data_IF_818832959709
#
_entry.id   IF_818832959709
#
_cell.length_a   1.000
_cell.length_b   1.000
_cell.length_c   1.000
_cell.angle_alpha   90.00
_cell.angle_beta   90.00
_cell.angle_gamma   90.00
#
_symmetry.space_group_name_H-M   'P 1'
#
loop_
_entity.id
_entity.type
_entity.pdbx_description
1 polymer ?
#
# COMPACT_ATOMS: atom_id res chain seq x y z
N UNK A 1 8.10 -17.51 -2.17
CA UNK A 1 7.24 -17.92 -1.32
C UNK A 1 6.16 -16.67 -0.46
N UNK A 2 6.91 -15.30 -0.90
CA UNK A 2 6.42 -14.07 -0.07
C UNK A 2 5.37 -13.85 -0.77
N UNK A 3 5.47 -14.02 -2.19
CA UNK A 3 4.05 -13.91 -3.27
C UNK A 3 2.81 -14.42 -3.21
N UNK A 4 3.01 -16.32 -2.72
CA UNK A 4 1.90 -16.69 -2.75
C UNK A 4 1.10 -16.74 -0.88
N UNK A 5 1.71 -15.63 -0.24
CA UNK A 5 0.77 -15.34 0.92
C UNK A 5 -0.08 -14.45 1.51
N UNK A 6 0.75 -13.03 0.39
CA UNK A 6 -0.46 -11.56 0.19
C UNK A 6 -1.87 -12.08 -0.92
N UNK A 7 -1.73 -12.77 -1.77
CA UNK A 7 -2.49 -13.32 -2.87
C UNK A 7 -3.67 -14.17 -1.82
N UNK A 8 -3.46 -15.09 -0.51
CA UNK A 8 -4.55 -15.74 -0.28
C UNK A 8 -4.96 -14.46 0.92
N UNK A 9 -4.36 -12.97 1.19
CA UNK A 9 -5.24 -12.09 1.90
C UNK A 9 -6.00 -11.31 1.37
N UNK A 10 -6.01 -11.18 -0.19
CA UNK A 10 -6.66 -10.13 -0.76
C UNK A 10 -7.82 -11.27 -0.95
N UNK A 11 -7.65 -12.97 -0.94
CA UNK A 11 -9.12 -13.72 -0.76
C UNK A 11 -9.52 -13.79 0.52
N UNK A 12 -8.98 -13.79 1.31
CA UNK A 12 -9.56 -14.20 2.72
C UNK A 12 -10.29 -12.83 3.21
N UNK A 13 -9.75 -11.23 2.63
CA UNK A 13 -9.77 -9.85 3.14
C UNK A 13 -11.92 -9.90 2.53
N UNK A 14 -11.44 -10.03 0.78
CA UNK A 14 -12.62 -9.93 0.06
C UNK A 14 -13.68 -11.05 0.56
N UNK A 15 -13.70 -12.02 0.94
CA UNK A 15 -14.60 -13.11 1.61
C UNK A 15 -15.10 -12.24 2.98
N UNK A 16 -14.29 -12.07 3.65
CA UNK A 16 -14.97 -11.65 4.90
C UNK A 16 -15.47 -10.11 4.77
N UNK A 17 -15.51 -9.38 4.03
CA UNK A 17 -15.92 -8.30 2.90
C UNK A 17 -17.85 -8.74 2.86
N UNK A 18 -17.24 -9.49 2.07
CA UNK A 18 -18.93 -10.05 1.54
C UNK A 18 -20.28 -11.07 2.14
N UNK A 19 -20.60 -10.71 3.13
CA UNK A 19 -21.53 -11.67 3.54
C UNK A 19 -22.99 -11.34 2.94
N UNK A 20 -23.54 -11.91 1.43
CA UNK A 20 -24.42 -11.28 0.75
C UNK A 20 -24.72 -10.83 0.42
N UNK A 21 -24.13 -10.16 -0.93
CA UNK A 21 -25.20 -9.13 -1.53
C UNK A 21 -25.70 -9.35 -2.83
N UNK A 22 -26.85 -10.13 -3.29
CA UNK A 22 -27.34 -9.66 -4.41
C UNK A 22 -27.87 -8.10 -4.54
N UNK A 23 -27.44 -7.71 -5.80
CA UNK A 23 -28.29 -7.02 -6.85
C UNK A 23 -27.64 -6.58 -7.54
N UNK A 24 -28.77 -7.11 -8.61
CA UNK A 24 -28.48 -6.35 -9.89
C UNK A 24 -28.92 -5.07 -10.46
N UNK A 25 -28.37 -4.55 -10.84
CA UNK A 25 -28.43 -3.64 -12.47
C UNK A 25 -26.98 -3.56 -13.08
N UNK A 26 -27.07 -3.18 -14.39
CA UNK A 26 -25.92 -2.93 -15.79
C UNK A 26 -26.06 -1.62 -15.41
N UNK A 27 -25.30 -0.86 -15.76
CA UNK A 27 -25.29 0.24 -16.77
C UNK A 27 -23.73 0.06 -17.35
N UNK A 28 -23.72 1.13 -18.25
CA UNK A 28 -22.31 0.77 -19.55
C UNK A 28 -22.24 2.76 -19.70
N UNK A 29 -20.69 2.68 -20.23
CA UNK A 29 -20.15 3.80 -21.30
C UNK A 29 -19.33 4.94 -21.07
N UNK A 30 -18.43 4.87 -20.36
CA UNK A 30 -16.81 5.86 -21.07
C UNK A 30 -17.12 7.17 -21.13
N UNK A 31 -15.69 7.82 -21.59
CA UNK A 31 -14.49 7.88 -21.29
C UNK A 31 -13.99 8.74 -20.39
N UNK A 32 -12.66 8.51 -19.73
CA UNK A 32 -11.74 9.70 -19.05
C UNK A 32 -11.87 11.28 -18.93
N UNK A 33 -12.13 11.29 -17.69
CA UNK A 33 -13.05 12.64 -17.06
C UNK A 33 -11.54 13.29 -16.24
N UNK A 34 -10.76 14.24 -16.88
CA UNK A 34 -10.45 15.22 -16.15
C UNK A 34 -10.98 15.92 -14.66
N UNK A 35 -10.41 16.12 -13.39
CA UNK A 35 -11.22 16.70 -12.40
C UNK A 35 -11.91 18.03 -12.71
N UNK A 36 -13.35 18.18 -12.39
CA UNK A 36 -13.69 19.79 -12.95
C UNK A 36 -13.71 20.29 -11.83
N UNK A 37 -13.42 21.61 -11.98
CA UNK A 37 -12.78 22.74 -11.37
C UNK A 37 -14.02 23.17 -10.49
N UNK A 38 -15.15 22.71 -9.97
CA UNK A 38 -15.74 23.53 -8.96
C UNK A 38 -16.93 22.14 -8.27
N UNK A 39 -16.12 21.31 -7.51
CA UNK A 39 -16.82 20.85 -6.56
C UNK A 39 -16.36 21.19 -4.99
N UNK A 40 -17.28 21.65 -3.96
CA UNK A 40 -17.00 21.50 -2.69
C UNK A 40 -17.58 19.93 -2.44
N UNK A 41 -16.95 19.57 -1.40
CA UNK A 41 -17.24 18.50 -0.81
C UNK A 41 -18.57 18.77 0.48
N UNK A 42 -19.52 18.19 0.40
CA UNK A 42 -20.57 17.82 1.14
C UNK A 42 -19.99 16.58 2.17
N UNK A 43 -19.61 17.25 3.39
CA UNK A 43 -18.48 16.52 4.90
C UNK A 43 -19.68 16.25 5.53
N UNK A 44 -20.20 14.74 4.92
CA UNK A 44 -21.21 14.03 5.67
C UNK A 44 -20.15 13.28 6.66
N UNK A 45 -20.35 12.76 8.04
CA UNK A 45 -19.49 12.07 9.30
C UNK A 45 -19.41 10.42 8.68
N UNK A 46 -19.46 10.35 7.27
CA UNK A 46 -19.76 9.25 6.77
C UNK A 46 -18.43 8.80 6.30
N UNK A 47 -17.46 9.72 5.82
CA UNK A 47 -16.24 10.13 5.01
C UNK A 47 -14.94 9.62 5.68
N UNK A 48 -15.16 9.02 7.12
CA UNK A 48 -13.86 8.06 7.40
C UNK A 48 -13.60 6.91 6.83
N UNK A 49 -12.37 6.67 6.89
CA UNK A 49 -11.92 5.36 5.86
C UNK A 49 -11.10 4.45 7.08
N UNK A 50 -11.33 3.14 7.20
CA UNK A 50 -10.70 2.07 7.95
C UNK A 50 -9.25 2.13 7.26
N UNK A 51 -7.96 1.69 7.81
CA UNK A 51 -6.59 1.52 7.71
C UNK A 51 -6.77 0.30 7.83
N UNK A 52 -6.50 -0.74 6.34
CA UNK A 52 -6.19 -2.24 6.72
C UNK A 52 -4.86 -2.47 6.06
N UNK A 53 -3.83 -2.92 7.41
CA UNK A 53 -2.46 -2.79 7.36
C UNK A 53 -2.60 -4.31 6.61
N UNK A 54 -2.00 -5.07 5.41
CA UNK A 54 -1.48 -6.21 5.39
C UNK A 54 0.07 -7.03 6.21
N UNK A 55 0.07 -7.92 6.52
CA UNK A 55 0.97 -8.14 7.28
C UNK A 55 1.57 -9.77 7.41
N UNK A 56 2.71 -10.21 7.61
CA UNK A 56 3.50 -11.55 8.25
C UNK A 56 3.20 -11.34 9.22
N UNK A 57 3.88 -12.69 9.71
CA UNK A 57 4.25 -13.25 11.33
C UNK A 57 5.70 -12.91 11.34
N UNK A 58 6.71 -12.43 10.73
CA UNK A 58 8.04 -12.38 10.08
C UNK A 58 8.45 -11.17 11.37
N UNK A 59 9.93 -10.97 11.56
CA UNK A 59 10.11 -10.32 12.71
C UNK A 59 10.38 -8.91 11.84
N UNK A 60 10.92 -8.78 10.44
CA UNK A 60 10.82 -8.31 9.33
C UNK A 60 9.48 -7.33 9.49
N UNK A 61 8.80 -8.15 9.17
CA UNK A 61 7.37 -7.51 9.27
C UNK A 61 6.41 -6.62 10.36
N UNK A 62 6.59 -7.99 11.55
CA UNK A 62 6.29 -7.44 12.68
C UNK A 62 7.06 -5.73 12.92
N UNK A 63 8.31 -5.72 13.16
CA UNK A 63 8.71 -4.16 13.80
C UNK A 63 8.10 -3.18 12.41
N UNK A 64 8.13 -3.49 11.12
CA UNK A 64 7.45 -2.69 10.52
C UNK A 64 5.51 -1.84 10.57
N UNK A 65 4.90 -3.04 10.83
CA UNK A 65 3.90 -2.50 11.41
C UNK A 65 3.84 -1.51 12.79
N UNK A 66 4.44 -2.22 13.64
CA UNK A 66 4.92 -1.45 15.13
C UNK A 66 4.99 0.20 14.88
N UNK A 67 5.94 0.16 14.01
CA UNK A 67 6.55 1.95 13.61
C UNK A 67 5.26 2.45 12.52
N UNK A 68 4.59 1.79 11.98
CA UNK A 68 3.26 2.61 11.17
C UNK A 68 1.64 2.99 12.01
N UNK A 69 1.78 1.38 12.82
CA UNK A 69 1.17 1.38 13.84
C UNK A 69 1.22 2.54 15.03
N UNK A 70 2.16 3.03 15.48
CA UNK A 70 2.80 3.99 16.24
C UNK A 70 2.49 5.40 15.29
N UNK A 71 2.79 5.65 14.35
CA UNK A 71 2.52 6.73 13.55
C UNK A 71 0.65 7.21 12.72
N UNK A 72 0.56 6.01 12.82
CA UNK A 72 -1.20 5.85 12.99
C UNK A 72 -1.87 6.67 14.12
N UNK A 73 -1.24 5.94 14.86
CA UNK A 73 -2.08 6.63 16.59
C UNK A 73 -1.68 8.33 16.34
N UNK A 74 -0.55 8.14 16.07
CA UNK A 74 -0.32 9.91 16.51
C UNK A 74 -1.10 11.07 14.84
N UNK A 75 -0.79 10.41 14.64
CA UNK A 75 -2.18 10.94 13.22
C UNK A 75 -3.46 11.04 12.85
N UNK A 76 -3.52 10.40 13.55
CA UNK A 76 -4.66 9.75 13.25
C UNK A 76 -6.53 10.51 13.92
N UNK A 77 -6.07 11.44 15.42
CA UNK A 77 -6.53 12.38 15.83
C UNK A 77 -6.76 14.05 15.88
N UNK A 78 -5.40 13.93 14.34
CA UNK A 78 -5.22 15.51 14.18
C UNK A 78 -6.23 16.01 13.38
N UNK A 79 -6.40 17.71 13.27
CA UNK A 79 -7.25 18.02 12.52
C UNK A 79 -6.82 17.59 11.11
N UNK A 80 -8.06 17.73 10.08
CA UNK A 80 -8.69 17.56 8.84
C UNK A 80 -7.65 15.55 8.37
N UNK A 81 -7.32 15.29 9.58
CA UNK A 81 -7.52 13.22 9.49
C UNK A 81 -9.18 13.07 9.25
N UNK A 82 -9.43 11.83 8.58
CA UNK A 82 -10.09 11.22 8.46
C UNK A 82 -10.25 9.66 8.49
N UNK A 83 -8.94 9.02 9.09
CA UNK A 83 -8.71 8.06 9.64
C UNK A 83 -9.49 7.41 10.60
N UNK A 84 -10.08 6.64 10.26
CA UNK A 84 -10.83 5.72 11.09
C UNK A 84 -10.33 4.75 12.17
N UNK A 85 -10.66 3.15 12.15
CA UNK A 85 -10.01 2.22 12.82
C UNK A 85 -8.61 1.92 12.10
N UNK A 86 -8.43 0.64 12.87
CA UNK A 86 -6.56 0.26 12.13
C UNK A 86 -7.37 -1.16 12.18
N UNK A 87 -6.98 -2.02 11.33
CA UNK A 87 -6.76 -3.59 11.69
C UNK A 87 -5.57 -3.91 10.64
N UNK A 88 -4.54 -4.41 11.58
CA UNK A 88 -3.93 -5.97 11.21
C UNK A 88 -4.23 -6.95 10.21
N UNK A 89 -4.27 -7.43 9.12
CA UNK A 89 -4.49 -8.11 8.55
C UNK A 89 -2.92 -8.86 7.99
N UNK A 90 -3.04 -10.14 9.59
CA UNK A 90 -2.58 -11.45 9.60
C UNK A 90 -2.58 -12.61 8.94
N UNK A 91 -1.36 -12.62 7.52
CA UNK A 91 -1.77 -13.87 6.64
C UNK A 91 -1.08 -15.25 6.63
N UNK A 92 -0.20 -15.04 7.90
CA UNK A 92 0.58 -16.24 8.29
C UNK A 92 -0.40 -17.85 8.60
N UNK A 93 -1.36 -17.32 8.69
CA UNK A 93 -2.61 -17.95 9.47
C UNK A 93 -2.60 -18.36 10.73
N UNK A 94 -1.82 -18.26 11.37
CA UNK A 94 -1.36 -18.55 12.89
C UNK A 94 -1.21 -16.76 13.65
N UNK A 95 -1.79 -17.04 15.23
CA UNK A 95 -1.59 -16.05 15.88
C UNK A 95 -0.27 -15.50 16.06
N UNK A 96 0.12 -14.17 16.39
CA UNK A 96 1.24 -13.95 16.79
C UNK A 96 1.18 -12.79 17.88
N UNK A 97 2.44 -12.43 18.84
CA UNK A 97 2.53 -11.79 19.57
C UNK A 97 1.82 -10.64 19.75
N UNK A 98 2.06 -10.01 17.64
CA UNK A 98 1.35 -8.44 18.19
C UNK A 98 0.02 -8.50 17.93
N UNK A 99 -0.67 -9.49 18.31
CA UNK A 99 -2.64 -9.41 18.36
C UNK A 99 -2.44 -9.14 20.30
N UNK A 100 -1.61 -8.89 20.71
CA UNK A 100 -2.31 -8.02 21.81
C UNK A 100 -1.58 -6.43 21.94
N UNK A 101 -0.67 -6.07 20.93
CA UNK A 101 -0.54 -4.69 20.86
C UNK A 101 -1.07 -4.06 19.79
N UNK A 102 -1.84 -4.69 18.58
CA UNK A 102 -2.77 -4.31 17.51
C UNK A 102 -4.25 -4.95 17.36
N UNK A 103 -4.89 -4.33 16.65
CA UNK A 103 -6.14 -4.71 16.60
C UNK A 103 -5.85 -6.13 15.23
N UNK A 104 -6.20 -7.24 15.19
CA UNK A 104 -6.02 -8.17 14.68
C UNK A 104 -7.32 -9.02 14.71
N UNK A 105 -7.51 -9.42 13.21
CA UNK A 105 -9.11 -9.80 12.87
C UNK A 105 -9.52 -9.91 11.44
N UNK A 106 -10.30 -11.15 11.53
CA UNK A 106 -10.90 -11.48 10.10
C UNK A 106 -12.28 -10.58 9.88
N UNK A 107 -12.06 -9.59 9.00
CA UNK A 107 -12.68 -8.00 8.70
C UNK A 107 -13.83 -8.29 8.11
N UNK A 108 -15.12 -7.65 9.51
CA UNK A 108 -16.29 -7.04 8.55
C UNK A 108 -15.87 -5.41 8.91
N UNK A 109 -15.33 -5.02 8.22
CA UNK A 109 -15.31 -3.16 8.30
C UNK A 109 -16.07 -2.46 8.35
N UNK A 110 -16.64 -1.54 9.48
CA UNK A 110 -17.37 -0.72 9.57
C UNK A 110 -17.78 0.05 9.15
N UNK A 111 -16.47 0.86 7.94
CA UNK A 111 -16.31 1.74 7.39
C UNK A 111 -16.97 1.98 6.19
N UNK A 112 -17.36 2.41 5.09
CA UNK A 112 -17.77 2.78 4.19
C UNK A 112 -16.87 2.81 3.09
N UNK A 113 -14.98 3.12 3.58
CA UNK A 113 -14.30 3.34 2.82
C UNK A 113 -12.61 2.66 3.32
N UNK A 114 -11.98 2.00 2.80
CA UNK A 114 -10.73 1.42 3.09
C UNK A 114 -9.32 2.13 2.61
N UNK A 115 -8.71 2.30 3.58
CA UNK A 115 -7.19 2.33 3.24
C UNK A 115 -6.54 1.17 3.30
N UNK A 116 -6.07 0.53 2.03
CA UNK A 116 -5.02 -0.79 1.88
C UNK A 116 -3.94 0.05 1.97
N UNK A 117 -2.78 -0.23 2.60
CA UNK A 117 -1.59 0.31 2.82
C UNK A 117 -0.40 -1.13 3.72
N UNK A 118 0.71 -0.93 3.46
CA UNK A 118 1.85 -1.65 4.03
C UNK A 118 2.67 -1.40 4.90
N UNK A 119 3.53 -2.25 5.49
CA UNK A 119 3.95 -1.89 6.55
C UNK A 119 5.10 -0.87 6.54
N UNK A 120 5.71 -0.91 5.45
CA UNK A 120 6.49 0.30 5.47
C UNK A 120 6.28 1.93 4.57
N UNK A 121 5.04 1.60 5.12
CA UNK A 121 4.08 3.00 5.61
C UNK A 121 4.21 3.89 6.80
N UNK A 122 4.87 5.34 6.32
CA UNK A 122 4.67 5.90 7.61
C UNK A 122 3.80 7.12 7.25
N UNK A 123 2.63 7.47 8.10
CA UNK A 123 1.82 8.95 8.11
C UNK A 123 2.87 9.89 8.44
N UNK A 124 2.96 10.94 6.93
CA UNK A 124 3.53 12.30 7.52
C UNK A 124 2.42 13.13 7.94
N UNK A 125 1.70 13.20 7.57
CA UNK A 125 0.57 13.99 7.81
C UNK A 125 -0.82 13.67 7.94
N UNK A 126 -2.01 14.28 8.57
CA UNK A 126 -3.15 14.01 8.98
C UNK A 126 -3.73 13.35 7.07
N UNK A 127 -4.00 12.38 7.21
CA UNK A 127 -4.39 12.20 5.87
C UNK A 127 -6.59 12.24 5.53
N UNK A 128 -6.81 13.45 4.79
CA UNK A 128 -8.33 12.66 4.88
C UNK A 128 -8.56 11.99 3.19
N UNK A 129 -10.49 11.52 3.58
CA UNK A 129 -10.68 10.87 2.25
C UNK A 129 -10.30 11.18 1.39
N UNK A 130 -9.05 10.50 0.64
CA UNK A 130 -9.03 11.39 -1.13
C UNK A 130 -9.72 11.38 -2.19
N UNK A 131 -10.68 9.85 -2.55
CA UNK A 131 -11.84 9.45 -2.81
C UNK A 131 -12.62 10.72 -3.30
N UNK A 132 -13.48 11.16 -4.74
CA UNK A 132 -13.72 11.71 -4.91
C UNK A 132 -15.37 10.71 -5.66
N UNK A 133 -16.25 10.87 -5.58
CA UNK A 133 -17.66 10.25 -6.08
C UNK A 133 -17.44 9.14 -5.81
N UNK A 134 -17.46 8.30 -6.89
CA UNK A 134 -17.10 6.59 -7.31
C UNK A 134 -15.97 6.13 -7.54
N UNK A 135 -15.04 7.15 -7.89
CA UNK A 135 -13.52 6.99 -8.28
C UNK A 135 -12.20 6.66 -7.03
N UNK A 136 -12.01 5.21 -6.68
CA UNK A 136 -10.89 5.43 -5.82
C UNK A 136 -9.95 6.02 -5.92
N UNK A 137 -8.93 6.00 -4.83
CA UNK A 137 -7.44 7.39 -5.10
C UNK A 137 -6.24 5.66 -4.83
N UNK A 138 -5.43 6.09 -5.65
CA UNK A 138 -4.51 5.19 -6.04
C UNK A 138 -2.77 6.06 -6.30
N UNK A 139 -1.77 5.48 -5.68
CA UNK A 139 -1.05 6.46 -6.01
C UNK A 139 -0.24 5.40 -7.41
N UNK A 140 0.01 6.24 -8.43
CA UNK A 140 0.88 6.05 -10.26
C UNK A 140 2.07 5.54 -9.82
N UNK A 141 2.26 4.52 -9.89
CA UNK A 141 3.61 3.29 -10.06
C UNK A 141 4.60 4.06 -11.35
N UNK A 142 5.61 4.53 -11.89
CA UNK A 142 6.15 5.01 -12.84
C UNK A 142 6.89 3.61 -13.82
N UNK A 143 6.96 2.27 -12.47
CA UNK A 143 7.18 0.95 -12.99
C UNK A 143 6.04 -0.16 -13.44
N UNK A 144 5.15 0.05 -13.69
CA UNK A 144 3.52 -0.28 -13.39
C UNK A 144 3.08 0.16 -15.07
N UNK A 145 3.83 -0.20 -16.03
CA UNK A 145 3.34 -0.22 -17.47
C UNK A 145 2.96 -1.14 -18.21
N UNK A 146 1.75 -0.78 -18.27
CA UNK A 146 0.33 -1.98 -19.25
C UNK A 146 0.61 -2.23 -20.53
N UNK A 147 1.15 -0.79 -20.89
CA UNK A 147 1.07 -0.99 -23.17
C UNK A 147 2.94 -1.40 -22.93
N UNK A 148 3.95 -1.15 -22.42
CA UNK A 148 5.23 -2.28 -22.13
C UNK A 148 4.57 -3.47 -22.39
N UNK A 149 4.10 -3.99 -21.76
CA UNK A 149 3.74 -5.64 -21.05
C UNK A 149 2.15 -6.16 -21.56
N UNK A 150 2.17 -5.70 -22.63
CA UNK A 150 0.83 -5.64 -23.79
C UNK A 150 0.65 -7.40 -23.79
N UNK A 151 2.01 -7.94 -24.70
CA UNK A 151 1.65 -9.54 -25.09
C UNK A 151 1.42 -10.30 -23.36
N UNK A 152 2.01 -9.83 -22.08
CA UNK A 152 1.88 -10.94 -21.17
C UNK A 152 0.59 -10.45 -20.49
N UNK A 153 0.21 -8.99 -20.65
CA UNK A 153 -1.14 -8.79 -19.95
C UNK A 153 -2.03 -9.68 -20.07
N UNK A 154 -2.17 -9.65 -21.62
CA UNK A 154 -3.13 -10.38 -22.43
C UNK A 154 -3.60 -11.55 -22.34
N UNK A 155 -2.95 -12.00 -21.62
CA UNK A 155 -3.20 -13.64 -20.91
C UNK A 155 -4.25 -13.45 -19.90
N UNK A 156 -4.25 -12.45 -19.26
CA UNK A 156 -4.90 -11.67 -18.15
C UNK A 156 -5.87 -10.77 -18.54
N UNK A 157 -6.04 -9.99 -19.08
CA UNK A 157 -6.80 -8.92 -19.66
C UNK A 157 -6.91 -9.10 -21.48
N UNK A 158 -8.45 -10.15 -21.88
CA UNK A 158 -8.51 -10.66 -23.46
C UNK A 158 -9.08 -8.96 -23.79
N UNK A 159 -8.86 -9.39 -25.03
CA UNK A 159 -8.71 -8.25 -26.10
C UNK A 159 -10.31 -7.32 -26.44
N UNK A 160 -11.45 -8.39 -25.73
CA UNK A 160 -12.51 -8.25 -25.79
C UNK A 160 -13.15 -7.71 -24.07
N UNK A 161 -12.23 -7.30 -23.52
CA UNK A 161 -12.08 -6.69 -22.34
C UNK A 161 -11.91 -5.04 -22.51
N UNK A 162 -11.38 -5.03 -23.81
CA UNK A 162 -10.64 -3.37 -24.18
C UNK A 162 -9.08 -3.14 -23.95
N UNK A 163 -8.72 -2.23 -24.47
CA UNK A 163 -7.55 -1.50 -24.55
C UNK A 163 -6.53 -1.72 -23.06
N UNK A 164 -5.67 -2.23 -23.27
CA UNK A 164 -4.61 -2.44 -22.26
C UNK A 164 -4.39 -1.16 -21.73
N UNK A 165 -4.91 -0.09 -22.18
CA UNK A 165 -5.04 1.52 -21.44
C UNK A 165 -5.90 1.48 -20.63
N UNK A 166 -6.96 0.76 -20.31
CA UNK A 166 -8.03 1.00 -19.48
C UNK A 166 -7.21 0.53 -18.12
N UNK A 167 -6.17 -0.47 -17.80
CA UNK A 167 -5.60 -0.74 -16.62
C UNK A 167 -4.11 0.36 -16.46
N UNK A 168 -4.86 1.01 -14.86
CA UNK A 168 -4.24 1.92 -14.27
C UNK A 168 -2.92 1.63 -13.88
N UNK A 169 -2.18 2.42 -14.36
CA UNK A 169 -0.58 2.12 -13.44
C UNK A 169 -0.35 2.22 -12.18
N UNK A 170 -0.86 1.46 -11.48
CA UNK A 170 -1.44 1.33 -9.93
C UNK A 170 -0.53 -0.13 -9.25
N UNK A 171 -0.83 -0.08 -8.01
CA UNK A 171 -0.59 -1.45 -7.11
C UNK A 171 -1.60 -1.45 -6.31
N UNK A 172 -2.11 -2.11 -5.18
CA UNK A 172 -3.13 -2.46 -4.73
C UNK A 172 -2.47 -1.64 -3.24
N UNK A 173 -1.48 -0.91 -3.28
CA UNK A 173 -1.12 0.02 -2.06
C UNK A 173 0.01 1.05 -2.41
N UNK A 174 -0.60 2.25 -1.64
CA UNK A 174 -1.62 3.35 -1.31
C UNK A 174 -2.70 3.13 -2.21
N UNK A 175 -4.21 2.52 -1.57
CA UNK A 175 -5.60 3.25 -1.90
C UNK A 175 -6.21 3.21 -1.36
N UNK A 176 -7.16 4.28 -1.35
CA UNK A 176 -8.45 4.42 -0.87
C UNK A 176 -9.48 3.70 -1.95
N UNK A 177 -10.51 2.92 -1.31
CA UNK A 177 -11.36 2.25 -2.19
C UNK A 177 -13.31 2.13 -1.03
N UNK A 178 -13.91 2.44 -1.64
CA UNK A 178 -15.31 2.04 -1.07
C UNK A 178 -15.46 0.50 -1.16
N UNK A 179 -15.49 0.12 0.34
CA UNK A 179 -15.70 -1.37 0.46
C UNK A 179 -16.52 -2.20 -0.40
N UNK A 180 -17.83 -1.46 -1.10
CA UNK A 180 -18.60 -2.89 -1.94
C UNK A 180 -18.42 -2.20 -3.21
N UNK A 181 -16.79 -1.76 -3.48
CA UNK A 181 -16.32 -1.97 -4.40
C UNK A 181 -15.19 -2.89 -5.04
N UNK A 182 -14.37 -3.10 -3.53
CA UNK A 182 -13.91 -4.35 -3.23
C UNK A 182 -14.23 -5.57 -3.53
N UNK A 183 -15.37 -5.41 -2.42
CA UNK A 183 -16.33 -6.40 -2.25
C UNK A 183 -17.53 -7.06 -4.00
N UNK A 184 -17.36 -6.46 -4.66
CA UNK A 184 -18.22 -6.58 -5.47
C UNK A 184 -17.48 -7.46 -6.70
N UNK A 185 -18.01 -8.82 -6.31
CA UNK A 185 -17.88 -9.98 -6.86
C UNK A 185 -16.39 -10.74 -7.88
N UNK A 186 -15.70 -9.85 -7.43
CA UNK A 186 -14.13 -9.50 -8.79
C UNK A 186 -13.07 -9.48 -8.26
N UNK A 187 -12.44 -8.84 -7.51
CA UNK A 187 -11.15 -8.82 -6.98
C UNK A 187 -10.75 -10.11 -6.20
N UNK A 188 -11.55 -11.03 -5.76
CA UNK A 188 -11.34 -12.02 -5.36
C UNK A 188 -11.13 -13.25 -6.16
N UNK A 189 -11.58 -13.65 -7.06
CA UNK A 189 -11.57 -14.29 -8.56
C UNK A 189 -10.48 -14.01 -9.33
N UNK A 190 -9.54 -13.14 -8.96
CA UNK A 190 -8.50 -12.38 -10.00
C UNK A 190 -7.09 -12.91 -8.98
N UNK A 191 -7.23 -13.26 -7.61
CA UNK A 191 -6.32 -13.87 -7.02
C UNK A 191 -6.21 -14.73 -7.39
N UNK A 192 -7.77 -15.75 -7.28
CA UNK A 192 -7.30 -16.93 -8.09
C UNK A 192 -6.73 -17.36 -9.50
N UNK A 193 -7.32 -16.28 -10.19
CA UNK A 193 -6.56 -17.07 -11.91
C UNK A 193 -4.79 -16.25 -11.81
N UNK A 194 -4.75 -15.45 -10.87
CA UNK A 194 -3.45 -14.97 -11.06
C UNK A 194 -2.68 -16.23 -9.68
N UNK A 195 -2.93 -16.57 -9.32
CA UNK A 195 -3.13 -17.86 -8.68
C UNK A 195 -2.40 -19.40 -9.44
N UNK A 196 -3.96 -19.06 -10.19
CA UNK A 196 -4.07 -20.69 -11.13
C UNK A 196 -2.86 -20.38 -12.07
N UNK A 197 -2.16 -19.46 -12.61
CA UNK A 197 -0.91 -19.01 -13.53
C UNK A 197 0.03 -18.70 -12.77
N UNK A 198 0.75 -18.69 -11.45
CA UNK A 198 1.81 -18.62 -10.89
C UNK A 198 3.02 -19.67 -11.18
N UNK A 199 2.57 -20.47 -11.85
CA UNK A 199 3.70 -21.17 -12.71
C UNK A 199 4.13 -20.87 -14.30
N UNK A 200 3.42 -19.87 -14.40
CA UNK A 200 4.09 -19.06 -15.92
C UNK A 200 5.59 -18.89 -15.59
N UNK A 201 6.39 -19.06 -16.30
CA UNK A 201 7.80 -18.30 -15.97
C UNK A 201 8.10 -17.25 -16.84
N UNK A 202 7.17 -17.28 -17.62
CA UNK A 202 7.46 -15.92 -18.95
C UNK A 202 6.98 -14.88 -17.87
N UNK A 203 5.62 -15.09 -17.14
CA UNK A 203 5.11 -13.68 -16.40
C UNK A 203 6.02 -13.47 -14.93
N UNK A 204 6.29 -14.58 -14.43
CA UNK A 204 6.98 -14.34 -13.06
C UNK A 204 8.32 -13.72 -13.50
N UNK A 205 8.98 -13.95 -14.42
CA UNK A 205 10.28 -13.15 -15.52
C UNK A 205 9.74 -12.10 -15.50
N UNK A 206 8.46 -11.46 -16.11
CA UNK A 206 8.88 -10.52 -16.60
C UNK A 206 7.50 -9.11 -15.47
N UNK A 207 7.19 -9.57 -14.73
CA UNK A 207 6.58 -9.02 -13.30
C UNK A 207 7.34 -9.08 -12.55
N UNK A 208 7.83 -9.81 -11.77
CA UNK A 208 9.24 -10.13 -10.66
C UNK A 208 8.26 -9.66 -9.51
N UNK A 209 8.83 -9.26 -8.88
CA UNK A 209 8.43 -8.34 -7.21
C UNK A 209 7.16 -7.54 -7.35
N UNK A 210 6.90 -7.14 -8.65
CA UNK A 210 5.58 -6.07 -8.92
C UNK A 210 4.30 -6.54 -9.24
N UNK A 211 4.61 -8.25 -9.56
CA UNK A 211 3.21 -9.03 -9.90
C UNK A 211 2.02 -8.89 -9.31
N UNK A 212 1.96 -8.62 -7.70
CA UNK A 212 0.73 -8.51 -7.50
C UNK A 212 -0.21 -7.13 -7.72
N UNK A 213 1.25 -5.85 -7.78
CA UNK A 213 0.25 -4.95 -8.42
C UNK A 213 -0.73 -4.86 -9.48
N UNK A 214 0.38 -5.77 -10.40
CA UNK A 214 0.13 -5.67 -12.24
C UNK A 214 -1.43 -6.69 -11.80
N UNK A 215 -1.78 -7.33 -10.53
CA UNK A 215 -2.92 -8.13 -10.51
C UNK A 215 -3.81 -7.25 -9.98
N UNK A 216 -3.71 -6.38 -9.10
CA UNK A 216 -4.61 -5.09 -8.44
C UNK A 216 -5.32 -4.59 -10.19
N UNK A 217 -4.23 -4.00 -10.70
CA UNK A 217 -4.21 -2.86 -11.77
C UNK A 217 -5.35 -3.61 -12.96
N UNK A 218 -4.87 -4.90 -13.22
CA UNK A 218 -5.84 -5.96 -14.32
C UNK A 218 -6.98 -6.13 -13.68
N UNK A 219 -7.36 -6.24 -12.12
CA UNK A 219 -8.56 -6.64 -11.71
C UNK A 219 -9.23 -5.43 -11.67
N UNK A 220 -8.97 -4.12 -11.26
CA UNK A 220 -9.69 -3.04 -11.30
C UNK A 220 -9.83 -2.98 -12.59
N UNK A 221 -9.67 -2.90 -14.00
CA UNK A 221 -9.58 -2.98 -14.86
C UNK A 221 -11.01 -3.78 -15.87
N UNK A 222 -10.64 -5.28 -15.39
CA UNK A 222 -12.10 -5.92 -15.73
C UNK A 222 -12.95 -5.98 -14.60
N UNK A 223 -13.14 -5.09 -14.00
CA UNK A 223 -14.19 -4.50 -13.31
C UNK A 223 -14.83 -2.83 -13.37
N UNK A 224 -14.03 -2.30 -14.36
CA UNK A 224 -14.60 -1.06 -14.29
C UNK A 224 -14.43 -0.19 -13.26
N UNK A 225 -13.48 -0.81 -12.61
CA UNK A 225 -12.63 0.47 -11.73
C UNK A 225 -11.80 0.77 -12.22
N UNK A 226 -12.30 2.61 -12.13
CA UNK A 226 -10.36 3.77 -12.48
C UNK A 226 -10.15 4.42 -11.24
N UNK A 227 -9.12 4.59 -11.32
CA UNK A 227 -8.75 5.60 -10.31
C UNK A 227 -8.59 6.80 -10.64
N UNK A 228 -8.30 7.79 -9.40
CA UNK A 228 -8.14 9.27 -9.36
C UNK A 228 -6.67 8.59 -8.84
N UNK A 229 -5.90 9.14 -9.83
CA UNK A 229 -4.05 9.05 -9.62
C UNK A 229 -3.73 10.41 -9.19
N UNK A 230 -3.32 9.81 -7.82
CA UNK A 230 -2.28 11.23 -6.80
C UNK A 230 -0.82 10.96 -6.64
N UNK A 231 -0.01 11.36 -7.08
CA UNK A 231 1.38 11.91 -6.79
C UNK A 231 1.91 12.43 -5.22
N UNK A 232 0.93 13.01 -4.46
CA UNK A 232 1.01 13.74 -3.50
C UNK A 232 0.75 12.95 -2.09
N UNK A 233 -0.03 11.58 -3.10
CA UNK A 233 -0.69 10.27 -2.00
C UNK A 233 0.90 10.25 -0.73
N UNK A 234 1.75 9.68 -2.02
CA UNK A 234 2.91 9.13 -1.09
C UNK A 234 3.96 9.53 -1.59
N UNK A 235 5.23 9.45 -0.78
CA UNK A 235 7.09 9.36 -1.53
C UNK A 235 7.62 8.08 -1.25
N UNK A 236 8.44 8.30 -1.58
CA UNK A 236 9.78 7.13 -1.82
C UNK A 236 11.14 7.47 -1.52
N UNK A 237 11.84 7.44 -0.66
CA UNK A 237 13.09 7.94 -0.27
C UNK A 237 14.08 6.50 -0.94
N UNK A 238 15.17 7.18 -1.51
CA UNK A 238 15.81 8.37 -1.90
C UNK A 238 15.34 8.91 -2.86
N UNK A 239 14.27 8.72 -4.04
CA UNK A 239 14.42 8.93 -4.82
C UNK A 239 13.27 10.67 -4.98
N UNK A 240 12.14 10.78 -3.90
CA UNK A 240 11.45 11.54 -3.83
C UNK A 240 12.37 12.60 -2.83
N UNK A 241 12.39 13.90 -3.00
CA UNK A 241 13.57 14.62 -1.82
C UNK A 241 12.67 15.32 -1.24
N UNK A 242 12.03 15.39 -0.93
CA UNK A 242 10.95 16.31 0.09
C UNK A 242 9.95 16.19 0.45
N UNK A 243 9.38 16.29 1.85
CA UNK A 243 8.13 15.57 2.43
C UNK A 243 6.95 16.52 2.30
N UNK A 244 6.81 17.72 1.36
CA UNK A 244 6.29 18.68 1.66
C UNK A 244 4.99 17.72 1.22
N UNK A 245 4.03 18.29 1.55
CA UNK A 245 2.23 18.02 0.71
C UNK A 245 2.21 16.70 0.36
N UNK A 246 3.03 15.93 1.27
CA UNK A 246 2.81 14.58 1.19
C UNK A 246 2.02 13.65 2.34
N UNK A 247 1.36 12.58 2.15
CA UNK A 247 0.21 12.04 3.36
C UNK A 247 1.05 10.96 4.32
N UNK A 248 1.85 10.24 2.92
CA UNK A 248 2.71 8.58 3.31
C UNK A 248 3.93 8.82 2.77
N UNK A 249 4.78 8.40 3.74
CA UNK A 249 6.35 8.02 3.23
C UNK A 249 6.54 6.44 3.47
N UNK A 250 7.25 6.16 2.18
CA UNK A 250 7.38 4.59 1.40
C UNK A 250 8.54 4.04 1.95
N UNK A 251 9.25 3.27 2.70
CA UNK A 251 10.86 3.20 3.20
C UNK A 251 11.12 2.24 2.28
N UNK A 252 10.47 1.18 0.74
CA UNK A 252 11.19 0.31 -0.16
C UNK A 252 12.17 0.60 -0.27
N UNK A 253 12.91 1.52 -1.10
CA UNK A 253 14.38 1.24 -0.83
C UNK A 253 15.38 1.65 -0.47
N UNK A 254 16.92 0.99 -0.60
CA UNK A 254 17.35 0.92 0.23
C UNK A 254 18.35 2.50 -0.09
N UNK A 255 19.04 3.10 1.31
CA UNK A 255 19.57 4.57 1.00
C UNK A 255 20.93 4.25 1.55
N UNK A 256 21.92 4.27 0.50
CA UNK A 256 23.44 4.13 0.59
C UNK A 256 23.84 5.46 0.30
N UNK A 257 24.81 6.33 1.17
CA UNK A 257 24.76 7.45 1.03
C UNK A 257 26.67 7.61 1.50
N UNK A 258 27.68 8.19 0.87
CA UNK A 258 29.12 8.71 1.08
C UNK A 258 29.11 9.52 2.19
N UNK A 259 29.88 9.65 2.64
CA UNK A 259 30.53 10.52 3.73
C UNK A 259 29.58 12.45 2.86
N UNK A 260 29.84 12.40 1.65
CA UNK A 260 29.58 13.93 1.37
C UNK A 260 28.07 14.08 0.89
N UNK A 261 26.94 12.90 1.20
CA UNK A 261 25.82 13.09 0.92
C UNK A 261 24.96 12.70 -0.65
N UNK A 262 26.28 11.78 -1.52
CA UNK A 262 25.97 11.49 -2.81
C UNK A 262 25.39 10.08 -2.53
N UNK A 263 24.31 9.55 -3.31
CA UNK A 263 23.79 8.36 -3.31
C UNK A 263 24.59 7.44 -4.16
N UNK A 264 24.69 6.15 -3.77
CA UNK A 264 25.96 5.39 -4.05
C UNK A 264 25.29 4.05 -4.49
N UNK A 265 23.97 4.54 -5.73
CA UNK A 265 23.72 3.37 -6.60
C UNK A 265 24.38 2.17 -6.21
N UNK A 266 23.87 0.85 -5.86
CA UNK A 266 24.13 -0.58 -5.78
C UNK A 266 25.52 -1.12 -5.60
N UNK A 267 25.71 0.07 -4.64
CA UNK A 267 26.94 -0.26 -3.67
C UNK A 267 26.83 0.44 -2.14
N UNK A 268 27.48 -0.71 -1.05
CA UNK A 268 27.42 -0.43 0.17
C UNK A 268 27.93 1.36 0.29
N UNK A 269 27.29 2.41 0.56
CA UNK A 269 27.83 3.38 0.91
C UNK A 269 28.47 3.30 2.52
N UNK A 270 29.01 4.76 2.99
CA UNK A 270 29.50 4.60 4.10
C UNK A 270 28.57 4.91 5.34
N UNK A 271 27.49 4.97 5.34
CA UNK A 271 26.35 5.30 5.25
C UNK A 271 24.99 4.61 4.44
N UNK A 272 24.45 3.94 5.06
CA UNK A 272 23.39 3.16 4.92
C UNK A 272 22.28 2.82 5.51
N UNK A 273 20.81 2.70 4.87
CA UNK A 273 19.63 2.64 5.51
C UNK A 273 18.83 1.76 4.32
N UNK A 274 18.95 0.51 4.82
CA UNK A 274 17.93 -0.53 4.22
C UNK A 274 17.44 -1.51 4.82
N UNK A 275 16.00 -1.62 5.53
CA UNK A 275 15.04 -2.32 5.57
C UNK A 275 15.44 -3.84 5.51
N UNK A 276 16.08 -4.45 4.68
CA UNK A 276 16.45 -6.07 4.46
C UNK A 276 17.82 -5.92 5.01
N UNK A 277 18.36 -5.26 5.73
CA UNK A 277 19.61 -5.20 6.57
C UNK A 277 18.88 -6.30 8.06
N UNK A 278 17.23 -5.73 8.40
CA UNK A 278 16.37 -6.28 9.64
C UNK A 278 15.56 -7.19 9.05
N UNK A 279 16.01 -8.20 8.60
CA UNK A 279 15.08 -9.38 8.27
C UNK A 279 14.75 -10.08 9.48
N UNK A 280 15.60 -10.48 10.60
CA UNK A 280 15.79 -11.55 11.71
C UNK A 280 15.45 -10.80 12.76
N UNK A 281 14.87 -9.23 12.85
CA UNK A 281 14.59 -8.38 13.82
C UNK A 281 14.91 -6.83 14.06
N UNK A 282 14.00 -6.37 14.63
CA UNK A 282 13.94 -4.27 14.08
C UNK A 282 15.17 -3.65 14.44
N UNK A 283 15.66 -3.02 13.51
CA UNK A 283 16.81 -1.85 13.82
C UNK A 283 16.94 -1.84 14.63
N UNK A 284 18.10 -1.00 15.31
CA UNK A 284 18.89 -0.66 16.75
C UNK A 284 18.22 0.55 16.55
N UNK A 285 17.46 0.85 18.07
CA UNK A 285 17.20 1.88 18.56
C UNK A 285 18.74 3.38 17.80
N UNK A 286 17.96 4.84 17.61
CA UNK A 286 19.03 5.68 18.11
C UNK A 286 19.97 5.36 16.53
N UNK A 287 19.66 5.30 15.24
CA UNK A 287 20.29 5.25 14.04
C UNK A 287 20.87 6.75 13.76
N UNK A 288 21.47 6.64 12.89
CA UNK A 288 22.53 7.56 12.80
C UNK A 288 22.23 8.42 11.63
N UNK A 289 22.22 9.65 11.88
CA UNK A 289 21.26 10.98 10.51
C UNK A 289 22.22 10.42 9.40
N UNK A 290 21.52 10.28 8.10
CA UNK A 290 22.34 10.36 6.64
C UNK A 290 23.59 11.86 6.96
N UNK A 291 24.10 11.69 6.30
CA UNK A 291 25.25 12.77 6.27
C UNK A 291 25.01 13.59 5.48
N UNK A 292 25.62 15.25 5.68
CA UNK A 292 25.14 16.27 5.39
C UNK A 292 24.91 16.59 3.21
N UNK A 293 24.20 16.48 2.74
CA UNK A 293 23.60 16.68 1.26
C UNK A 293 22.80 15.47 1.29
N UNK A 294 21.89 14.84 1.68
CA UNK A 294 21.38 13.24 2.27
C UNK A 294 20.26 14.28 1.98
N UNK A 295 18.89 13.69 0.98
CA UNK A 295 17.91 14.69 0.91
C UNK A 295 16.96 14.35 2.57
N UNK A 296 16.27 15.50 2.43
CA UNK A 296 15.24 15.84 3.49
C UNK A 296 14.39 14.65 3.76
N UNK A 297 13.67 14.36 2.82
CA UNK A 297 12.75 12.90 3.07
C UNK A 297 13.32 11.81 3.80
N UNK A 298 15.11 11.54 3.62
CA UNK A 298 15.96 10.28 4.01
C UNK A 298 16.07 10.93 5.37
N UNK A 299 16.29 12.27 5.88
CA UNK A 299 16.50 12.53 6.93
C UNK A 299 15.79 12.53 7.82
N UNK A 300 14.09 12.72 6.97
CA UNK A 300 12.80 12.92 7.92
C UNK A 300 12.27 11.19 8.35
N UNK A 301 12.93 10.08 7.38
CA UNK A 301 13.01 9.00 7.13
C UNK A 301 13.78 8.07 8.68
N UNK A 302 14.77 8.39 8.74
CA UNK A 302 15.59 8.13 9.78
C UNK A 302 15.00 8.57 11.41
N UNK A 303 14.96 10.03 11.44
CA UNK A 303 13.99 10.54 12.48
C UNK A 303 12.46 10.14 12.79
N UNK A 304 11.78 9.69 11.74
CA UNK A 304 10.46 9.28 12.31
C UNK A 304 10.82 7.43 12.76
N UNK A 305 11.64 7.04 11.92
CA UNK A 305 12.24 5.55 12.82
C UNK A 305 12.67 5.85 14.16
N UNK A 306 13.65 6.61 14.40
CA UNK A 306 14.01 7.02 15.67
C UNK A 306 13.17 7.33 16.60
N UNK A 307 12.51 8.24 16.10
CA UNK A 307 11.03 8.69 17.52
C UNK A 307 10.26 7.36 17.87
N UNK A 308 9.96 6.67 16.84
CA UNK A 308 9.04 5.20 16.84
C UNK A 308 10.01 4.45 18.15
N UNK A 309 11.16 4.16 17.17
CA UNK A 309 11.44 3.43 17.82
C UNK A 309 12.14 3.82 19.47
N UNK A 310 12.38 4.91 19.60
CA UNK A 310 12.60 5.44 21.21
C UNK A 310 11.30 5.26 22.41
N UNK A 311 9.85 5.67 21.63
CA UNK A 311 8.67 5.31 22.37
C UNK A 311 8.05 4.17 22.06
N UNK A 312 8.41 3.09 21.69
CA UNK A 312 7.97 1.79 21.60
C UNK A 312 8.33 0.92 22.66
N UNK A 313 7.49 0.60 23.31
CA UNK A 313 8.13 -0.72 24.71
C UNK A 313 8.83 -1.79 24.20
N UNK A 314 9.70 -2.85 24.68
CA UNK A 314 9.91 -3.96 24.55
C UNK A 314 10.25 -3.81 22.59
N UNK A 315 10.91 -2.70 22.14
CA UNK A 315 11.90 -2.76 20.69
C UNK A 315 12.84 -3.79 20.77
N UNK A 316 14.01 -3.97 21.95
CA UNK A 316 14.64 -4.55 21.56
C UNK A 316 14.60 -6.14 22.05
N UNK A 317 13.33 -6.15 22.37
CA UNK A 317 13.31 -7.68 22.72
C UNK A 317 12.74 -8.66 21.27
N UNK A 318 13.37 -9.10 21.06
CA UNK A 318 13.41 -10.40 19.72
C UNK A 318 12.43 -11.52 20.59
N UNK A 319 10.67 -11.45 19.98
CA UNK A 319 9.91 -12.43 20.04
C UNK A 319 9.75 -12.76 18.58
#
# INVERSE_FOLDING_TARGET
MVVLLSMVVLYNFIMAISPSLEDKNQLLIDPVIGMPGRAKKQKNETSRFHVALTATETPYSKWQCRIMYYWYKKKKDLPGSEMGKFTRILHSGKPDNLMDEMPTFRVDPFHRYILMAEPDHIFLSPLPNLVYDRYPVAFPFSYIKPIKNEKIIRKFFPEEMGPVTNIDPIGNSPVIIKKVRLAGKNCAYLVERLVEHEHDPETDHTFGWVLEMYGYAVASALHGVQHILRKDFMLQPPWDLETANKFILHYTYGCDYNLKGELTYGKVGEWQFDKRTYLDGPPPRNLSLPPPGAPESVVTLINLINEATANLPNWDDVD
#
